data_IF_626329996220
#
_entry.id   IF_626329996220
#
_cell.length_a   1.000
_cell.length_b   1.000
_cell.length_c   1.000
_cell.angle_alpha   90.00
_cell.angle_beta   90.00
_cell.angle_gamma   90.00
#
_symmetry.space_group_name_H-M   'P 1'
#
loop_
_entity.id
_entity.type
_entity.pdbx_description
1 polymer ?
#
# COMPACT_ATOMS: atom_id res chain seq x y z
N UNK A 1 -4.00 21.39 -5.96
CA UNK A 1 -5.22 21.05 -6.03
C UNK A 1 -6.17 21.66 -7.17
N UNK A 2 -7.03 20.83 -7.70
CA UNK A 2 -7.66 21.51 -8.39
C UNK A 2 -9.15 20.83 -8.31
N UNK A 3 -10.17 21.82 -8.82
CA UNK A 3 -11.41 21.13 -8.99
C UNK A 3 -12.55 21.82 -9.86
N UNK A 4 -12.91 20.11 -10.63
CA UNK A 4 -13.06 20.31 -12.38
C UNK A 4 -14.35 19.66 -12.30
N UNK A 5 -15.16 20.46 -13.38
CA UNK A 5 -16.77 20.02 -13.19
C UNK A 5 -17.57 18.49 -13.41
N UNK A 6 -18.48 17.86 -12.46
CA UNK A 6 -18.45 16.43 -12.78
C UNK A 6 -19.00 16.40 -14.53
N UNK A 7 -19.58 17.06 -15.45
CA UNK A 7 -19.58 16.94 -16.90
C UNK A 7 -18.74 16.92 -17.36
N UNK A 8 -18.33 15.14 -17.96
CA UNK A 8 -17.54 14.58 -18.67
C UNK A 8 -16.04 14.01 -17.50
N UNK A 9 -16.17 14.14 -16.41
CA UNK A 9 -15.09 13.76 -15.29
C UNK A 9 -14.46 12.18 -15.78
N UNK A 10 -15.29 11.54 -16.46
CA UNK A 10 -14.79 9.80 -16.53
C UNK A 10 -13.63 10.03 -17.95
N UNK A 11 -13.62 10.78 -18.59
CA UNK A 11 -13.08 11.27 -19.96
C UNK A 11 -11.99 11.89 -19.79
N UNK A 12 -12.16 13.19 -18.30
CA UNK A 12 -11.11 13.77 -18.16
C UNK A 12 -9.99 12.80 -17.34
N UNK A 13 -10.63 11.82 -16.02
CA UNK A 13 -10.38 11.20 -15.31
C UNK A 13 -9.03 10.43 -16.22
N UNK A 14 -9.70 9.83 -16.99
CA UNK A 14 -8.77 8.88 -18.07
C UNK A 14 -8.13 9.56 -18.91
N UNK A 15 -7.51 10.84 -19.27
CA UNK A 15 -6.86 11.67 -19.63
C UNK A 15 -5.69 11.87 -18.66
N UNK A 16 -5.67 12.51 -16.98
CA UNK A 16 -4.78 12.24 -16.20
C UNK A 16 -4.28 10.86 -15.55
N UNK A 17 -5.21 9.91 -15.66
CA UNK A 17 -4.52 8.35 -15.84
C UNK A 17 -3.55 8.19 -16.94
N UNK A 18 -4.06 8.39 -18.17
CA UNK A 18 -2.95 8.12 -19.01
C UNK A 18 -1.96 8.64 -18.83
N UNK A 19 -1.95 10.34 -18.43
CA UNK A 19 -0.66 11.08 -18.82
C UNK A 19 0.19 10.77 -17.59
N UNK A 20 -0.29 9.99 -16.09
CA UNK A 20 0.44 9.53 -14.96
C UNK A 20 0.98 8.38 -14.76
N UNK A 21 0.00 7.39 -15.99
CA UNK A 21 0.87 6.34 -16.62
C UNK A 21 2.08 6.19 -17.28
N UNK A 22 1.72 6.97 -18.42
CA UNK A 22 3.09 7.66 -19.04
C UNK A 22 4.60 7.98 -18.38
N UNK A 23 4.47 8.37 -17.54
CA UNK A 23 5.60 8.77 -16.42
C UNK A 23 5.54 7.84 -15.84
N UNK A 24 5.17 6.85 -15.30
CA UNK A 24 5.35 5.26 -14.58
C UNK A 24 4.89 5.43 -13.10
N UNK A 25 4.47 6.62 -13.08
CA UNK A 25 3.31 6.97 -11.49
C UNK A 25 2.11 6.05 -11.80
N UNK A 26 1.85 6.36 -10.05
CA UNK A 26 0.43 5.40 -9.90
C UNK A 26 -0.91 6.12 -9.66
N UNK A 27 -2.09 5.94 -10.42
CA UNK A 27 -3.24 6.74 -9.34
C UNK A 27 -4.27 6.26 -8.44
N UNK A 28 -4.91 7.13 -7.22
CA UNK A 28 -5.89 6.49 -6.56
C UNK A 28 -7.01 6.96 -7.13
N UNK A 29 -7.95 6.70 -6.92
CA UNK A 29 -9.44 6.97 -7.28
C UNK A 29 -10.06 6.41 -6.06
N UNK A 30 -11.20 7.57 -5.96
CA UNK A 30 -11.89 7.32 -4.46
C UNK A 30 -13.51 8.22 -5.07
N UNK A 31 -14.10 6.93 -4.67
CA UNK A 31 -15.65 7.11 -4.90
C UNK A 31 -16.41 6.98 -3.92
N UNK A 32 -18.18 6.96 -4.23
CA UNK A 32 -18.90 7.15 -2.62
C UNK A 32 -19.39 5.46 -2.36
N UNK A 33 -19.49 5.10 -3.56
CA UNK A 33 -20.34 3.58 -3.60
C UNK A 33 -19.61 2.49 -4.19
N UNK A 34 -19.91 1.26 -3.56
CA UNK A 34 -19.24 -0.03 -4.19
C UNK A 34 -19.54 0.01 -5.71
N UNK A 35 -20.95 0.13 -6.07
CA UNK A 35 -21.39 -0.26 -7.39
C UNK A 35 -20.71 1.07 -8.39
N UNK A 36 -20.42 2.07 -7.66
CA UNK A 36 -19.59 2.87 -8.53
C UNK A 36 -18.40 2.69 -9.18
N UNK A 37 -17.65 2.08 -7.66
CA UNK A 37 -16.16 1.16 -7.88
C UNK A 37 -15.97 0.21 -8.56
N UNK A 38 -17.41 -0.47 -8.83
CA UNK A 38 -16.80 -1.89 -9.53
C UNK A 38 -17.48 -0.93 -11.03
N UNK A 39 -18.24 -0.40 -11.10
CA UNK A 39 -18.68 0.24 -12.81
C UNK A 39 -17.48 0.88 -13.17
N UNK A 40 -16.65 1.91 -12.32
CA UNK A 40 -15.60 2.73 -12.95
C UNK A 40 -14.72 1.87 -13.02
N UNK A 41 -14.19 0.68 -12.42
CA UNK A 41 -13.03 -0.71 -12.40
C UNK A 41 -13.39 -1.12 -13.97
N UNK A 42 -14.98 -1.59 -14.12
CA UNK A 42 -14.96 -2.07 -15.44
C UNK A 42 -14.98 -1.36 -17.04
N UNK A 43 -15.26 -0.22 -16.88
CA UNK A 43 -14.68 1.14 -18.01
C UNK A 43 -13.28 1.04 -18.13
N UNK A 44 -12.64 1.39 -17.02
CA UNK A 44 -11.28 1.49 -17.24
C UNK A 44 -10.89 0.54 -17.77
N UNK A 45 -11.38 -0.81 -17.26
CA UNK A 45 -10.18 -2.15 -18.09
C UNK A 45 -10.68 -2.36 -19.50
N UNK A 46 -12.17 -1.94 -19.44
CA UNK A 46 -12.20 -2.02 -21.09
C UNK A 46 -11.56 -0.69 -22.15
N UNK A 47 -11.33 0.35 -21.73
CA UNK A 47 -10.59 1.37 -22.07
C UNK A 47 -8.67 1.19 -21.62
N UNK A 48 -8.44 -0.06 -21.70
CA UNK A 48 -7.17 -1.05 -21.63
C UNK A 48 -6.31 -0.37 -20.61
N UNK A 49 -7.34 0.40 -19.19
CA UNK A 49 -6.68 0.40 -18.43
C UNK A 49 -6.11 -0.43 -17.42
N UNK A 50 -4.76 -0.67 -16.82
CA UNK A 50 -4.57 -1.61 -15.67
C UNK A 50 -4.99 -1.21 -14.65
N UNK A 51 -6.14 -2.05 -13.89
CA UNK A 51 -6.84 -1.54 -12.66
C UNK A 51 -7.09 -2.20 -12.29
N UNK A 52 -7.02 -2.02 -10.70
CA UNK A 52 -7.64 -3.20 -9.50
C UNK A 52 -8.82 -2.21 -8.58
N UNK A 53 -9.54 -2.85 -8.14
CA UNK A 53 -10.77 -2.20 -7.04
C UNK A 53 -10.27 -2.94 -5.70
N UNK A 54 -10.27 -1.89 -4.22
CA UNK A 54 -9.99 -2.49 -3.29
C UNK A 54 -11.09 -2.02 -2.42
N UNK A 55 -12.26 -2.99 -1.96
CA UNK A 55 -13.36 -3.00 -0.98
C UNK A 55 -13.04 -3.22 0.36
N UNK A 56 -13.96 -3.52 1.40
CA UNK A 56 -14.32 -3.54 2.83
C UNK A 56 -13.84 -5.43 3.10
N UNK A 57 -14.48 -5.92 2.06
CA UNK A 57 -14.83 -7.25 2.54
C UNK A 57 -13.52 -8.27 1.85
N UNK A 58 -12.84 -7.41 1.20
CA UNK A 58 -11.36 -8.15 1.21
C UNK A 58 -10.29 -8.50 2.27
N UNK A 59 -10.35 -9.97 2.33
CA UNK A 59 -9.49 -10.16 3.67
C UNK A 59 -8.12 -9.33 3.97
N UNK A 60 -7.34 -8.79 5.27
CA UNK A 60 -6.53 -7.95 4.95
C UNK A 60 -5.00 -8.83 4.39
N UNK A 61 -4.90 -10.11 3.96
CA UNK A 61 -3.95 -10.33 3.86
C UNK A 61 -3.96 -10.19 1.91
N UNK A 62 -4.62 -10.17 1.68
CA UNK A 62 -5.34 -9.74 0.19
C UNK A 62 -5.15 -8.55 -0.14
N UNK A 63 -5.39 -7.67 0.93
CA UNK A 63 -5.57 -6.05 0.61
C UNK A 63 -3.67 -5.59 0.83
N UNK A 64 -3.03 -6.12 1.50
CA UNK A 64 -1.63 -6.08 1.32
C UNK A 64 -1.12 -6.56 -0.14
N UNK A 65 -1.56 -7.22 -0.79
CA UNK A 65 -0.48 -7.97 -1.77
C UNK A 65 -1.46 -6.93 -3.16
N UNK A 66 -2.52 -6.37 -2.72
CA UNK A 66 -2.88 -5.38 -3.66
C UNK A 66 -2.25 -4.19 -3.52
N UNK A 67 -1.71 -3.71 -3.21
CA UNK A 67 -1.32 -2.59 -2.56
C UNK A 67 0.32 -2.99 -3.06
N UNK A 68 1.03 -3.80 -2.68
CA UNK A 68 2.20 -4.56 -3.20
C UNK A 68 2.58 -4.48 -4.78
N UNK A 69 1.62 -5.17 -5.32
CA UNK A 69 1.29 -5.11 -7.20
C UNK A 69 1.20 -3.87 -6.98
N UNK A 70 0.24 -2.85 -6.47
CA UNK A 70 0.29 -1.39 -7.45
C UNK A 70 1.89 -0.91 -7.37
N UNK A 71 2.77 -1.01 -6.30
CA UNK A 71 3.34 -0.53 -5.83
C UNK A 71 4.64 -0.93 -7.62
N UNK A 72 4.63 -2.31 -7.07
CA UNK A 72 5.10 -3.39 -8.25
C UNK A 72 4.97 -2.90 -9.75
N UNK A 73 4.20 -1.99 -10.44
CA UNK A 73 3.68 -1.79 -10.93
C UNK A 73 3.30 -2.81 -12.07
N UNK A 74 2.63 -4.07 -11.28
CA UNK A 74 1.33 -4.61 -12.07
C UNK A 74 0.22 -4.29 -12.09
N UNK A 75 -0.39 -2.87 -11.89
CA UNK A 75 -1.01 -2.19 -12.13
C UNK A 75 -1.06 -0.68 -11.99
N UNK A 76 -1.70 -0.05 -12.38
CA UNK A 76 -1.42 1.67 -12.29
C UNK A 76 -2.60 2.63 -11.88
N UNK A 77 -3.53 2.26 -11.52
CA UNK A 77 -4.74 2.85 -10.60
C UNK A 77 -5.62 1.90 -9.93
N UNK A 78 -5.63 2.23 -8.40
CA UNK A 78 -6.59 1.84 -7.60
C UNK A 78 -7.67 2.32 -7.37
N UNK A 79 -9.04 1.89 -7.61
CA UNK A 79 -9.98 2.56 -7.21
C UNK A 79 -10.37 1.56 -5.77
N UNK A 80 -10.98 3.02 -4.94
CA UNK A 80 -11.79 2.22 -3.49
C UNK A 80 -12.85 3.18 -3.09
N UNK A 81 -13.52 3.15 -2.14
CA UNK A 81 -14.55 3.88 -1.37
C UNK A 81 -13.71 4.79 -0.10
N UNK A 82 -12.91 4.27 0.48
CA UNK A 82 -12.24 4.66 1.65
C UNK A 82 -10.62 3.85 1.66
N UNK A 83 -10.03 4.49 1.22
CA UNK A 83 -8.57 4.71 0.66
C UNK A 83 -7.58 4.90 2.33
N UNK A 84 -8.18 5.44 2.76
CA UNK A 84 -7.95 6.50 4.49
C UNK A 84 -7.18 5.17 5.46
N UNK A 85 -7.90 3.56 5.25
CA UNK A 85 -7.52 3.10 6.60
C UNK A 85 -5.78 2.08 6.16
N UNK A 86 -5.46 1.74 5.22
CA UNK A 86 -4.74 1.16 4.84
C UNK A 86 -3.12 1.14 5.13
N UNK A 87 -2.78 2.10 6.15
CA UNK A 87 -1.60 2.57 5.64
C UNK A 87 -0.92 2.76 4.71
N UNK A 88 -1.43 3.43 3.82
CA UNK A 88 -0.86 3.25 2.46
C UNK A 88 0.15 4.62 2.31
N UNK A 89 1.49 3.81 2.14
CA UNK A 89 2.72 5.15 2.31
C UNK A 89 3.34 4.80 0.92
N UNK A 90 2.58 5.66 -0.43
CA UNK A 90 2.89 5.08 -1.83
C UNK A 90 3.33 5.94 -2.15
N UNK A 91 4.96 6.27 -2.45
CA UNK A 91 5.69 7.36 -3.18
C UNK A 91 5.41 7.29 -4.32
N UNK A 92 5.13 6.29 -5.00
CA UNK A 92 4.94 5.89 -6.60
C UNK A 92 3.73 6.27 -6.98
N UNK A 93 2.31 6.92 -6.36
CA UNK A 93 1.40 7.60 -6.47
C UNK A 93 1.49 9.31 -6.36
N UNK A 94 1.24 9.47 -7.61
CA UNK A 94 1.24 11.35 -8.09
C UNK A 94 0.08 11.70 -8.42
N UNK A 95 -1.01 10.97 -8.43
CA UNK A 95 -2.51 11.27 -8.93
C UNK A 95 -3.44 11.04 -8.03
N UNK A 96 -4.00 11.91 -7.18
CA UNK A 96 -5.64 11.24 -6.50
C UNK A 96 -6.71 12.12 -7.36
N UNK A 97 -7.42 11.37 -7.38
CA UNK A 97 -8.81 11.67 -7.91
C UNK A 97 -10.11 11.14 -6.84
N UNK A 98 -11.21 12.88 -7.09
CA UNK A 98 -12.38 12.15 -5.56
C UNK A 98 -13.09 12.73 -6.30
N UNK A 99 -13.69 11.28 -6.85
CA UNK A 99 -15.17 11.77 -7.40
C UNK A 99 -16.29 12.15 -6.27
N UNK A 100 -17.09 12.97 -6.67
CA UNK A 100 -18.54 13.32 -6.10
C UNK A 100 -17.63 13.98 -5.08
N UNK A 101 -16.78 15.14 -4.94
CA UNK A 101 -15.99 15.85 -3.97
C UNK A 101 -17.59 16.87 -3.12
N UNK A 102 -18.14 17.37 -4.30
CA UNK A 102 -19.14 18.12 -3.59
C UNK A 102 -20.29 17.18 -2.80
N UNK A 103 -20.05 16.12 -2.64
CA UNK A 103 -21.38 14.99 -2.08
C UNK A 103 -20.76 14.44 -0.26
N UNK A 104 -21.63 15.92 0.34
CA UNK A 104 -21.17 15.93 1.30
C UNK A 104 -21.76 14.36 2.43
N UNK A 105 -21.20 14.01 3.39
CA UNK A 105 -21.38 13.22 4.34
C UNK A 105 -19.77 12.45 4.84
N UNK A 106 -19.17 11.36 5.96
CA UNK A 106 -18.72 11.06 6.03
C UNK A 106 -16.96 10.81 4.97
N UNK A 107 -17.28 10.40 4.24
CA UNK A 107 -16.24 10.01 3.44
C UNK A 107 -15.90 11.61 3.27
N UNK A 108 -16.73 12.33 2.84
CA UNK A 108 -15.97 14.53 2.00
C UNK A 108 -16.67 14.83 3.04
N UNK A 109 -16.42 14.65 4.32
CA UNK A 109 -15.89 15.46 5.41
C UNK A 109 -14.43 16.36 5.24
N UNK A 110 -13.85 17.10 5.52
CA UNK A 110 -12.54 18.12 6.07
C UNK A 110 -11.61 17.04 5.96
N UNK A 111 -11.90 16.47 7.16
CA UNK A 111 -10.87 15.93 7.61
C UNK A 111 -10.62 13.84 6.98
N UNK A 112 -11.80 13.57 6.18
CA UNK A 112 -11.53 13.09 5.31
C UNK A 112 -10.74 13.41 3.89
N UNK A 113 -11.33 14.21 3.57
CA UNK A 113 -10.73 15.23 2.58
C UNK A 113 -9.21 15.34 2.78
N UNK A 114 -8.91 15.72 3.77
CA UNK A 114 -7.31 16.25 3.85
C UNK A 114 -6.63 15.01 4.00
N UNK A 115 -6.70 13.60 4.74
CA UNK A 115 -6.10 12.42 4.38
C UNK A 115 -6.16 12.10 3.32
N UNK A 116 -7.01 12.12 2.42
CA UNK A 116 -7.15 11.51 0.91
C UNK A 116 -5.80 12.36 0.02
N UNK A 117 -6.24 13.71 0.41
CA UNK A 117 -4.83 14.45 -0.25
C UNK A 117 -3.48 13.89 -0.03
N UNK A 118 -3.25 13.59 1.19
CA UNK A 118 -2.27 13.23 1.59
C UNK A 118 -1.88 12.08 1.32
N UNK A 119 -2.63 11.21 0.33
CA UNK A 119 -2.02 9.99 0.11
C UNK A 119 -0.92 10.71 -1.13
N UNK A 120 -1.20 11.73 -1.87
CA UNK A 120 -0.68 12.78 -2.92
C UNK A 120 1.07 13.25 -2.70
N UNK A 121 0.76 13.81 -1.15
CA UNK A 121 1.88 14.05 -0.59
C UNK A 121 2.75 13.57 -0.57
N UNK A 122 3.18 12.19 -0.37
CA UNK A 122 4.14 11.69 -0.51
C UNK A 122 5.57 11.51 -2.18
N UNK A 123 5.00 11.82 -3.10
CA UNK A 123 5.19 12.34 -4.19
C UNK A 123 5.84 13.71 -4.83
N UNK A 124 6.86 13.94 -5.00
CA UNK A 124 7.06 15.63 -5.47
C UNK A 124 6.05 15.86 -6.94
N UNK A 125 5.43 14.97 -7.46
CA UNK A 125 4.61 15.17 -8.13
C UNK A 125 3.33 14.77 -7.92
N UNK A 126 3.31 15.29 -6.85
CA UNK A 126 1.98 15.06 -6.29
C UNK A 126 0.43 16.22 -6.51
N UNK A 127 -0.28 15.66 -6.97
CA UNK A 127 -1.65 16.04 -7.60
C UNK A 127 -2.97 15.55 -6.91
N UNK A 128 -3.72 16.58 -6.98
CA UNK A 128 -5.14 15.91 -6.44
C UNK A 128 -6.56 16.73 -7.25
N UNK A 129 -6.92 16.16 -8.20
CA UNK A 129 -8.44 16.16 -8.43
C UNK A 129 -9.78 16.24 -7.92
N UNK A 130 -10.42 16.81 -8.07
CA UNK A 130 -11.74 17.02 -6.96
C UNK A 130 -13.06 16.97 -8.58
N UNK A 131 -13.24 15.82 -8.38
CA UNK A 131 -14.49 16.45 -9.51
C UNK A 131 -15.63 16.77 -8.65
N UNK A 132 -16.22 17.98 -8.73
CA UNK A 132 -17.58 18.88 -7.63
C UNK A 132 -18.24 19.60 -8.78
N UNK A 133 -19.19 19.82 -9.01
CA UNK A 133 -20.54 20.99 -9.57
C UNK A 133 -20.33 22.44 -8.60
N UNK A 134 -20.21 22.21 -7.34
CA UNK A 134 -19.92 23.39 -6.04
C UNK A 134 -19.26 23.28 -5.27
N UNK A 135 -18.16 24.11 -4.61
CA UNK A 135 -17.18 23.99 -3.98
C UNK A 135 -18.19 24.26 -2.44
N UNK A 136 -18.04 22.87 -1.68
CA UNK A 136 -18.49 23.12 -0.24
C UNK A 136 -17.81 23.50 0.66
N UNK A 137 -18.41 23.89 1.86
CA UNK A 137 -16.88 24.29 3.05
C UNK A 137 -16.18 23.35 3.59
N UNK A 138 -16.81 21.92 3.50
CA UNK A 138 -15.45 20.79 3.42
C UNK A 138 -14.80 20.78 2.67
N UNK A 139 -14.78 21.06 1.26
CA UNK A 139 -13.77 20.79 0.41
C UNK A 139 -13.30 22.69 0.44
N UNK A 140 -13.86 23.22 0.93
CA UNK A 140 -12.99 24.78 1.40
C UNK A 140 -12.08 24.79 2.25
N UNK A 141 -12.33 24.22 3.62
CA UNK A 141 -11.53 23.83 4.79
C UNK A 141 -10.09 23.00 4.07
N UNK A 142 -10.74 22.10 3.65
CA UNK A 142 -9.26 20.86 3.85
C UNK A 142 -8.62 21.59 2.49
N UNK A 143 -8.73 22.51 1.27
CA UNK A 143 -7.91 23.06 0.05
C UNK A 143 -7.15 24.13 1.25
N UNK A 144 -7.95 24.60 1.56
CA UNK A 144 -7.22 25.93 2.71
C UNK A 144 -6.43 25.19 3.86
N UNK A 145 -6.30 24.76 4.24
CA UNK A 145 -5.46 24.23 5.12
C UNK A 145 -4.46 23.29 4.25
N UNK A 146 -4.69 22.44 3.44
CA UNK A 146 -3.33 22.22 2.35
C UNK A 146 -2.83 22.60 1.86
N UNK A 147 -3.31 24.20 1.39
CA UNK A 147 -2.41 25.54 0.81
C UNK A 147 -1.70 25.90 1.78
N UNK A 148 -2.17 25.80 3.02
CA UNK A 148 -1.13 26.81 4.35
C UNK A 148 -0.59 25.80 4.71
N UNK A 149 -0.61 24.26 4.23
CA UNK A 149 0.65 23.91 4.77
C UNK A 149 1.56 23.48 3.96
N UNK A 150 1.29 23.72 2.37
CA UNK A 150 2.10 24.20 1.24
C UNK A 150 2.92 25.03 1.15
N UNK A 151 2.45 26.69 1.68
CA UNK A 151 3.20 27.50 1.46
C UNK A 151 4.19 27.59 2.63
N UNK A 152 3.38 27.02 3.71
CA UNK A 152 4.74 27.07 4.63
C UNK A 152 5.82 26.39 4.75
N UNK A 153 5.16 24.95 4.23
CA UNK A 153 6.97 23.77 3.54
C UNK A 153 7.59 24.48 2.19
N UNK A 154 6.53 25.40 1.11
CA UNK A 154 7.38 25.98 0.26
C UNK A 154 8.48 27.31 0.67
N UNK A 155 8.52 27.98 1.49
CA UNK A 155 8.85 29.35 2.47
C UNK A 155 10.05 28.73 3.19
N UNK A 156 9.96 27.23 3.86
CA UNK A 156 10.49 26.71 4.52
C UNK A 156 11.59 26.42 3.39
N UNK A 157 11.42 25.64 2.42
CA UNK A 157 12.41 25.00 1.66
C UNK A 157 13.03 25.89 0.59
N UNK A 158 12.39 26.97 0.46
CA UNK A 158 13.16 27.99 0.16
C UNK A 158 14.31 28.66 0.78
N UNK A 159 13.86 29.13 1.74
CA UNK A 159 14.59 29.39 3.09
C UNK A 159 16.26 28.74 3.00
N UNK A 160 15.85 27.41 3.16
CA UNK A 160 17.05 26.00 3.11
C UNK A 160 17.57 25.96 1.79
N UNK A 161 16.94 26.13 0.90
CA UNK A 161 17.44 25.72 -0.25
C UNK A 161 17.89 24.50 -0.43
N UNK A 162 16.17 23.78 -0.23
CA UNK A 162 15.94 22.27 0.11
C UNK A 162 15.21 22.35 -1.12
N UNK A 163 15.60 21.14 -2.29
CA UNK A 163 14.89 20.59 -3.28
C UNK A 163 13.86 19.01 -3.43
N UNK A 164 12.12 19.53 -2.88
CA UNK A 164 11.58 18.49 -3.17
C UNK A 164 11.98 16.83 -3.43
N UNK A 165 12.57 16.02 -3.40
CA UNK A 165 12.82 14.53 -4.02
C UNK A 165 11.92 13.74 -3.26
N UNK A 166 11.13 12.67 -3.96
CA UNK A 166 10.00 11.73 -3.65
C UNK A 166 11.22 10.51 -2.82
N UNK A 167 10.74 10.07 -1.95
CA UNK A 167 11.49 9.02 -1.11
C UNK A 167 10.94 7.76 -1.36
N UNK A 168 11.53 6.92 -2.52
CA UNK A 168 11.31 5.34 -2.36
C UNK A 168 11.74 4.94 -1.18
N UNK A 169 11.03 3.93 -0.60
CA UNK A 169 11.32 2.95 0.32
C UNK A 169 11.13 1.78 -0.37
N UNK A 170 12.60 1.06 -0.06
CA UNK A 170 13.13 -0.39 -0.44
C UNK A 170 11.60 -1.60 -0.40
N UNK A 171 10.92 -1.91 -1.68
CA UNK A 171 10.05 -3.02 -1.74
C UNK A 171 10.13 -3.89 -0.47
N UNK A 172 9.99 -3.99 0.45
CA UNK A 172 10.32 -5.20 1.29
C UNK A 172 9.64 -6.41 0.77
N UNK A 173 10.57 -6.98 -0.46
CA UNK A 173 10.03 -8.31 -0.97
C UNK A 173 9.49 -8.94 -0.34
N UNK A 174 8.05 -8.98 -0.11
CA UNK A 174 7.19 -10.27 0.49
C UNK A 174 7.15 -11.28 -0.70
N UNK A 175 7.45 -11.24 -1.87
CA UNK A 175 8.45 -11.99 -2.95
C UNK A 175 9.23 -13.41 -2.47
N UNK A 176 9.39 -13.23 -1.38
CA UNK A 176 10.01 -15.11 -0.61
C UNK A 176 8.61 -16.01 -0.53
N UNK A 177 7.41 -15.84 -0.96
CA UNK A 177 6.89 -16.98 -1.12
C UNK A 177 6.50 -17.41 -2.88
N UNK A 178 6.40 -16.84 -3.24
CA UNK A 178 6.62 -17.45 -5.05
C UNK A 178 8.12 -18.36 -5.51
N UNK A 179 9.19 -17.48 -4.59
CA UNK A 179 10.57 -18.66 -5.07
C UNK A 179 10.89 -19.75 -3.63
N UNK A 180 9.66 -20.03 -3.08
CA UNK A 180 9.43 -21.16 -2.64
C UNK A 180 8.53 -22.16 -3.81
N UNK A 181 8.32 -22.04 -4.59
CA UNK A 181 7.72 -22.94 -5.70
C UNK A 181 8.29 -23.27 -6.76
N UNK A 182 9.74 -22.72 -6.60
CA UNK A 182 10.70 -23.11 -8.08
C UNK A 182 11.78 -24.54 -7.52
N UNK A 183 11.89 -24.81 -5.86
CA UNK A 183 12.75 -25.51 -5.37
C UNK A 183 11.81 -26.74 -5.29
N UNK A 184 12.35 -28.01 -6.28
CA UNK A 184 11.86 -29.53 -6.05
C UNK A 184 11.08 -30.02 -4.66
N UNK A 185 12.12 -29.79 -3.49
CA UNK A 185 11.56 -30.05 -2.65
C UNK A 185 10.89 -28.77 -1.44
N UNK A 186 10.26 -28.15 -2.14
CA UNK A 186 9.47 -27.37 -1.34
C UNK A 186 8.03 -27.09 -2.07
N UNK A 187 8.02 -27.46 -3.59
CA UNK A 187 6.56 -27.98 -4.14
C UNK A 187 5.82 -29.47 -3.88
N UNK A 188 6.69 -30.13 -3.19
CA UNK A 188 6.25 -31.22 -1.77
C UNK A 188 5.23 -30.80 -0.71
N UNK A 189 5.91 -29.60 -0.35
CA UNK A 189 5.14 -28.80 0.64
C UNK A 189 3.96 -28.39 0.74
N UNK A 190 3.60 -28.12 -0.55
CA UNK A 190 1.94 -27.51 -1.11
C UNK A 190 0.91 -28.43 -1.17
N UNK A 191 1.16 -29.64 -1.16
CA UNK A 191 -0.05 -30.72 -1.09
C UNK A 191 -0.69 -31.11 0.30
N UNK A 192 -1.38 -30.64 0.53
CA UNK A 192 -2.35 -30.58 1.45
C UNK A 192 -2.63 -32.16 1.95
N UNK A 193 -2.61 -33.35 1.31
CA UNK A 193 -2.83 -34.17 1.55
C UNK A 193 -1.85 -35.39 1.66
N UNK A 194 -0.82 -35.09 1.93
CA UNK A 194 0.63 -36.13 2.32
C UNK A 194 1.40 -35.47 3.08
N UNK A 195 1.12 -35.43 4.02
CA UNK A 195 2.23 -35.71 4.86
C UNK A 195 2.11 -36.16 6.89
N UNK A 196 2.26 -37.14 6.64
CA UNK A 196 1.90 -37.87 8.40
C UNK A 196 3.32 -37.90 8.97
N UNK A 197 3.28 -37.48 9.96
CA UNK A 197 3.75 -37.67 11.00
C UNK A 197 5.53 -37.53 11.13
N UNK A 198 5.49 -37.69 10.21
CA UNK A 198 7.68 -38.15 10.25
C UNK A 198 8.44 -36.45 9.75
N UNK A 199 7.52 -35.06 9.40
CA UNK A 199 8.20 -33.70 9.10
C UNK A 199 8.01 -32.53 10.46
N UNK A 200 7.33 -33.07 11.75
CA UNK A 200 7.71 -32.25 12.97
C UNK A 200 8.91 -32.38 13.65
N UNK A 201 9.14 -33.16 13.37
CA UNK A 201 10.82 -33.66 14.27
C UNK A 201 11.70 -32.79 13.28
N UNK A 202 11.98 -32.87 12.57
CA UNK A 202 12.62 -32.20 11.24
C UNK A 202 12.43 -30.58 10.98
N UNK A 203 10.82 -30.27 11.26
CA UNK A 203 11.09 -28.77 11.37
C UNK A 203 11.39 -28.32 12.43
N UNK A 204 11.16 -29.11 13.84
CA UNK A 204 12.07 -28.32 14.78
C UNK A 204 13.12 -28.24 15.42
N UNK A 205 13.97 -29.63 14.62
CA UNK A 205 15.61 -29.44 13.69
C UNK A 205 16.22 -28.40 13.19
N UNK A 206 15.35 -27.87 12.62
CA UNK A 206 15.52 -26.18 11.87
C UNK A 206 15.10 -25.71 12.16
N UNK A 207 14.22 -25.31 13.47
CA UNK A 207 13.28 -24.00 13.96
C UNK A 207 14.64 -23.77 14.72
N UNK A 208 15.51 -24.95 15.40
CA UNK A 208 16.33 -24.75 16.10
C UNK A 208 17.70 -24.24 15.81
N UNK A 209 17.80 -24.65 14.36
CA UNK A 209 18.93 -24.25 13.73
C UNK A 209 18.42 -22.24 13.12
N UNK A 210 17.62 -22.03 12.45
CA UNK A 210 16.87 -20.86 12.53
C UNK A 210 17.70 -20.53 13.95
N UNK A 211 16.82 -20.20 14.83
CA UNK A 211 17.26 -19.72 15.94
C UNK A 211 17.98 -19.46 16.60
N UNK A 212 19.68 -20.56 16.44
CA UNK A 212 21.04 -20.17 16.53
C UNK A 212 20.98 -19.18 15.89
N UNK A 213 21.34 -19.40 14.37
CA UNK A 213 21.76 -18.48 13.46
C UNK A 213 21.07 -16.84 13.61
N UNK A 214 20.12 -16.93 13.71
CA UNK A 214 19.01 -15.86 13.93
C UNK A 214 20.43 -14.85 15.38
N UNK A 215 20.25 -15.65 16.30
CA UNK A 215 21.07 -15.25 17.67
C UNK A 215 22.59 -14.45 17.74
N UNK A 216 23.16 -15.56 16.65
CA UNK A 216 24.33 -15.06 16.17
C UNK A 216 24.38 -14.11 15.34
N UNK A 217 23.45 -13.39 14.33
CA UNK A 217 23.42 -12.81 13.69
C UNK A 217 23.43 -11.27 14.35
N UNK A 218 22.27 -11.51 14.99
CA UNK A 218 22.16 -10.20 16.06
C UNK A 218 22.98 -10.11 16.84
N UNK A 219 24.17 -10.37 17.61
CA UNK A 219 24.94 -10.42 18.13
C UNK A 219 26.40 -9.71 17.16
N UNK A 220 26.57 -10.63 15.98
CA UNK A 220 27.42 -9.38 15.30
C UNK A 220 26.70 -8.21 14.79
N UNK A 221 25.75 -7.80 15.16
CA UNK A 221 24.81 -6.48 14.71
C UNK A 221 24.76 -6.31 13.30
N UNK A 222 24.28 -7.72 12.61
CA UNK A 222 23.76 -8.06 11.62
C UNK A 222 22.15 -8.33 11.35
N UNK A 223 21.76 -7.07 11.60
CA UNK A 223 20.22 -7.28 11.79
C UNK A 223 19.43 -7.36 10.68
N UNK A 224 20.30 -7.39 9.30
CA UNK A 224 19.44 -7.47 8.13
C UNK A 224 19.54 -9.32 8.29
N UNK A 225 20.29 -9.96 8.10
CA UNK A 225 20.04 -11.62 7.99
C UNK A 225 19.65 -11.77 9.33
N UNK A 226 19.36 -11.11 10.79
CA UNK A 226 19.00 -11.93 11.82
C UNK A 226 17.03 -11.52 11.16
N UNK A 227 17.08 -10.26 10.95
CA UNK A 227 15.48 -10.42 10.44
C UNK A 227 14.93 -10.97 9.35
N UNK A 228 16.12 -11.57 8.47
CA UNK A 228 15.37 -12.27 7.26
C UNK A 228 15.34 -14.32 7.92
N UNK A 229 16.18 -14.38 9.02
CA UNK A 229 16.23 -15.56 9.75
C UNK A 229 14.97 -15.97 10.73
N UNK A 230 14.85 -14.59 11.59
CA UNK A 230 13.49 -14.46 11.65
C UNK A 230 11.47 -14.91 11.33
N UNK A 231 12.22 -14.61 9.86
CA UNK A 231 11.03 -14.37 9.39
C UNK A 231 10.87 -15.76 8.89
N UNK A 232 11.85 -16.53 8.55
CA UNK A 232 12.16 -17.64 8.07
C UNK A 232 11.49 -19.09 9.37
N UNK A 233 11.95 -18.43 10.51
CA UNK A 233 11.36 -18.97 12.02
C UNK A 233 9.97 -18.80 12.04
N UNK A 234 9.45 -17.89 11.85
CA UNK A 234 8.11 -17.64 12.06
C UNK A 234 7.27 -18.67 11.10
N UNK A 235 7.42 -18.81 9.85
CA UNK A 235 6.69 -20.11 9.36
C UNK A 235 7.08 -21.49 9.30
N UNK A 236 8.07 -21.66 9.67
CA UNK A 236 8.58 -23.25 10.39
C UNK A 236 8.09 -23.49 11.66
N UNK A 237 7.93 -22.48 12.46
CA UNK A 237 7.49 -22.50 13.49
C UNK A 237 5.07 -22.45 13.66
N UNK A 238 5.19 -21.35 12.76
CA UNK A 238 3.75 -21.65 12.16
C UNK A 238 2.92 -22.88 11.64
N UNK A 239 3.77 -23.71 11.02
CA UNK A 239 3.75 -24.63 9.97
C UNK A 239 3.61 -26.09 12.11
N UNK A 240 4.53 -25.65 12.75
CA UNK A 240 4.50 -26.50 13.69
C UNK A 240 3.29 -26.46 15.02
N UNK A 241 2.08 -25.29 14.62
CA UNK A 241 1.23 -24.82 15.29
C UNK A 241 1.86 -23.97 16.83
N UNK A 242 3.13 -23.63 16.90
CA UNK A 242 4.20 -22.99 17.61
C UNK A 242 3.91 -21.40 17.72
N UNK A 243 3.36 -20.85 18.58
CA UNK A 243 4.10 -19.30 18.66
C UNK A 243 5.06 -18.92 18.75
N UNK A 244 5.82 -18.03 17.96
CA UNK A 244 7.04 -17.07 18.38
C UNK A 244 6.88 -16.54 19.79
N UNK A 245 7.08 -17.28 21.19
CA UNK A 245 6.87 -16.56 22.19
C UNK A 245 8.71 -15.50 22.56
N UNK A 246 8.41 -14.81 22.51
CA UNK A 246 9.62 -13.75 23.25
C UNK A 246 10.93 -14.35 23.96
N UNK A 247 11.69 -14.76 24.43
CA UNK A 247 12.21 -15.54 25.25
C UNK A 247 11.99 -15.05 26.30
N UNK A 248 11.71 -15.83 27.59
CA UNK A 248 11.80 -15.24 28.99
C UNK A 248 12.80 -14.73 29.34
N UNK A 249 12.70 -13.78 30.16
CA UNK A 249 14.02 -12.51 30.18
C UNK A 249 14.39 -13.61 31.30
N UNK A 250 15.42 -14.66 31.12
CA UNK A 250 16.14 -15.16 32.51
C UNK A 250 17.33 -14.44 32.42
N UNK A 251 17.18 -14.02 34.11
CA UNK A 251 18.26 -13.01 34.60
C UNK A 251 19.26 -13.33 33.76
N UNK A 252 19.81 -12.18 33.92
CA UNK A 252 20.88 -11.36 33.76
C UNK A 252 20.46 -10.32 34.81
N UNK A 253 21.53 -10.56 35.50
CA UNK A 253 21.64 -9.64 37.21
C UNK A 253 20.62 -11.11 37.77
#
# INVERSE_FOLDING_TARGET
IEVRPIKGQIDDLMGEIRQTTARGERTLVTTLTKRMAEDLTDYLKQNDIRVRYLHSDIATIDRAQIIDELRAGGFDVLVGINLLREGLDLPEVSLVAILDADKEGFLRSDTAMVQTIGRAARNANGHVVMYADRLTDSMKRAIDETNRRRDIQEAYNAEHHITPKTIYKEQRHLIKLTKVEEDPDTAAAYDSKKLKKSSAQALRKLAKSLEKKMAEAAKDLDFETAAELRDRLIIVKGRLGEKLQPAKKGNLF
#
